data_IF_259937722951
#
_entry.id   IF_259937722951
#
_cell.length_a   1.000
_cell.length_b   1.000
_cell.length_c   1.000
_cell.angle_alpha   90.00
_cell.angle_beta   90.00
_cell.angle_gamma   90.00
#
_symmetry.space_group_name_H-M   'P 1'
#
loop_
_entity.id
_entity.type
_entity.pdbx_description
1 polymer ?
#
# COMPACT_ATOMS: atom_id res chain seq x y z
N UNK A 1 25.13 40.53 6.02
CA UNK A 1 23.74 40.20 6.23
C UNK A 1 23.87 39.13 5.37
N UNK A 2 23.85 37.82 5.53
CA UNK A 2 23.48 36.41 5.37
C UNK A 2 22.09 36.44 5.13
N UNK A 3 21.50 36.67 4.31
CA UNK A 3 19.72 36.24 4.46
C UNK A 3 19.49 34.73 4.57
N UNK A 4 19.29 34.63 5.38
CA UNK A 4 18.99 33.19 5.52
C UNK A 4 17.67 32.67 4.82
N UNK A 5 18.35 32.06 3.63
CA UNK A 5 17.46 31.91 2.04
C UNK A 5 16.27 30.37 3.16
N UNK A 6 15.19 31.22 3.25
CA UNK A 6 14.02 29.68 4.23
C UNK A 6 13.99 28.81 2.74
N UNK A 7 14.09 27.73 4.00
CA UNK A 7 14.50 26.28 3.39
C UNK A 7 12.97 26.15 2.75
N UNK A 8 13.28 26.22 0.98
CA UNK A 8 12.01 26.26 0.65
C UNK A 8 11.46 24.40 0.40
N UNK A 9 10.41 24.61 1.45
CA UNK A 9 9.53 23.58 2.13
C UNK A 9 8.12 22.79 0.65
N UNK A 10 8.61 21.27 0.38
CA UNK A 10 7.41 20.91 -0.33
C UNK A 10 6.38 20.23 0.46
N UNK A 11 5.20 20.48 0.55
CA UNK A 11 4.28 20.73 1.80
C UNK A 11 3.70 19.25 1.17
N UNK A 12 3.44 19.00 0.27
CA UNK A 12 2.94 17.66 -0.19
C UNK A 12 4.25 16.32 -0.47
N UNK A 13 5.00 16.82 -0.63
CA UNK A 13 6.38 16.02 -0.78
C UNK A 13 6.39 15.21 0.87
N UNK A 14 6.91 16.37 1.89
CA UNK A 14 6.17 15.77 3.61
C UNK A 14 5.42 14.95 3.31
N UNK A 15 4.35 15.23 3.08
CA UNK A 15 3.35 14.22 3.56
C UNK A 15 3.69 12.72 2.58
N UNK A 16 3.82 12.77 1.88
CA UNK A 16 4.15 11.17 1.00
C UNK A 16 4.96 10.87 1.88
N UNK A 17 6.07 10.87 1.82
CA UNK A 17 7.40 10.43 2.79
C UNK A 17 7.11 10.14 3.71
N UNK A 18 6.60 10.94 4.76
CA UNK A 18 5.97 10.50 6.01
C UNK A 18 4.74 8.93 5.85
N UNK A 19 4.15 9.24 5.20
CA UNK A 19 3.27 8.06 4.72
C UNK A 19 3.85 6.96 3.83
N UNK A 20 4.91 6.91 2.83
CA UNK A 20 5.95 6.10 2.56
C UNK A 20 6.82 5.30 3.96
N UNK A 21 6.93 5.92 5.14
CA UNK A 21 7.74 5.40 5.65
C UNK A 21 6.94 4.69 6.91
N UNK A 22 5.33 5.22 6.84
CA UNK A 22 4.38 4.28 8.16
C UNK A 22 4.15 3.67 6.81
N UNK A 23 3.91 3.05 5.70
CA UNK A 23 3.46 2.15 5.23
C UNK A 23 4.96 0.98 5.03
N UNK A 24 5.75 1.53 4.89
CA UNK A 24 6.79 0.80 4.85
C UNK A 24 7.79 -0.18 6.56
N UNK A 25 6.73 1.12 7.86
CA UNK A 25 6.66 0.10 8.67
C UNK A 25 5.87 -0.81 8.74
N UNK A 26 4.49 -1.07 8.18
CA UNK A 26 3.58 -1.37 8.38
C UNK A 26 4.11 -3.05 7.76
N UNK A 27 4.70 -2.81 6.83
CA UNK A 27 4.93 -4.23 5.94
C UNK A 27 6.41 -4.74 6.49
N UNK A 28 6.81 -4.13 6.83
CA UNK A 28 7.64 -4.96 7.31
C UNK A 28 7.69 -5.57 8.79
N UNK A 29 6.56 -4.74 9.96
CA UNK A 29 5.88 -5.69 10.83
C UNK A 29 5.34 -6.75 10.50
N UNK A 30 4.16 -6.73 9.41
CA UNK A 30 3.77 -7.65 8.92
C UNK A 30 4.78 -9.20 8.76
N UNK A 31 6.00 -8.57 8.01
CA UNK A 31 6.91 -9.79 7.44
C UNK A 31 6.97 -10.08 8.99
N UNK A 32 7.92 -9.51 9.97
CA UNK A 32 8.03 -10.05 11.22
C UNK A 32 7.15 -10.88 12.00
N UNK A 33 5.73 -10.16 11.52
CA UNK A 33 5.00 -11.29 12.52
C UNK A 33 4.50 -12.69 11.77
N UNK A 34 4.85 -12.34 10.16
CA UNK A 34 4.38 -13.59 9.57
C UNK A 34 6.11 -15.13 9.45
N UNK A 35 7.16 -14.11 10.15
CA UNK A 35 8.35 -15.01 10.74
C UNK A 35 8.63 -15.21 11.61
N UNK A 36 7.93 -14.75 13.05
CA UNK A 36 7.78 -15.37 14.12
C UNK A 36 6.34 -16.24 14.03
N UNK A 37 5.34 -16.24 13.37
CA UNK A 37 4.73 -17.21 13.40
C UNK A 37 5.47 -18.42 12.57
N UNK A 38 5.69 -18.47 11.68
CA UNK A 38 7.06 -19.27 11.31
C UNK A 38 7.88 -20.10 12.17
N UNK A 39 8.04 -19.50 12.84
CA UNK A 39 8.90 -20.48 14.06
C UNK A 39 7.93 -20.89 15.43
N UNK A 40 6.98 -20.54 15.32
CA UNK A 40 6.25 -20.86 16.56
C UNK A 40 5.56 -21.84 16.16
N UNK A 41 5.03 -21.82 15.03
CA UNK A 41 4.00 -23.53 14.48
C UNK A 41 5.47 -24.13 13.78
N UNK A 42 4.95 -25.38 14.39
CA UNK A 42 5.83 -26.82 14.03
C UNK A 42 4.81 -27.45 13.42
N UNK A 43 6.25 -27.95 12.71
CA UNK A 43 4.91 -29.20 11.61
C UNK A 43 4.50 -29.16 10.58
N UNK A 44 4.59 -27.48 10.27
CA UNK A 44 3.88 -27.01 9.03
C UNK A 44 4.77 -25.91 8.41
N UNK A 45 5.77 -26.20 7.43
CA UNK A 45 6.42 -24.94 6.54
C UNK A 45 5.78 -24.04 5.80
N UNK A 46 5.20 -23.39 6.37
CA UNK A 46 4.25 -21.94 5.92
C UNK A 46 4.63 -21.23 4.63
N UNK A 47 6.01 -20.81 4.99
CA UNK A 47 6.61 -20.05 4.12
C UNK A 47 6.63 -20.81 2.67
N UNK A 48 7.42 -21.88 2.89
CA UNK A 48 7.61 -22.89 1.79
C UNK A 48 6.08 -23.09 1.10
N UNK A 49 5.33 -23.49 2.07
CA UNK A 49 3.30 -23.64 1.17
C UNK A 49 3.19 -22.79 0.66
N UNK A 50 3.26 -21.47 1.51
CA UNK A 50 2.67 -20.05 0.46
C UNK A 50 3.62 -20.08 -0.94
N UNK A 51 4.83 -20.10 -0.82
CA UNK A 51 5.47 -20.08 -2.01
C UNK A 51 5.58 -20.74 -3.25
N UNK A 52 5.17 -21.91 -2.81
CA UNK A 52 4.78 -22.85 -3.88
C UNK A 52 3.37 -22.55 -4.07
N UNK A 53 2.50 -22.32 -4.01
CA UNK A 53 1.22 -22.14 -3.80
C UNK A 53 0.86 -20.69 -4.90
N UNK A 54 0.76 -21.31 -6.05
CA UNK A 54 0.18 -20.37 -7.26
C UNK A 54 -1.44 -20.42 -7.64
N UNK A 55 -1.89 -21.77 -6.75
CA UNK A 55 -2.73 -22.04 -6.73
C UNK A 55 -3.91 -21.99 -5.86
N UNK A 56 -5.59 -21.72 -5.83
CA UNK A 56 -6.23 -21.90 -4.90
C UNK A 56 -5.89 -20.07 -3.98
N UNK A 57 -6.71 -19.99 -2.77
CA UNK A 57 -6.99 -18.85 -2.00
C UNK A 57 -5.15 -18.13 -1.31
N UNK A 58 -4.17 -19.12 -1.41
CA UNK A 58 -2.72 -18.37 -1.17
C UNK A 58 -2.09 -17.66 -2.25
N UNK A 59 -2.10 -17.61 -3.35
CA UNK A 59 -2.34 -16.54 -4.56
C UNK A 59 -1.96 -15.58 -4.25
N UNK A 60 -3.65 -15.23 -3.34
CA UNK A 60 -3.69 -13.68 -2.91
C UNK A 60 -2.97 -12.89 -2.02
N UNK A 61 -2.18 -13.89 -1.14
CA UNK A 61 -1.40 -13.26 -0.30
C UNK A 61 -0.64 -13.00 -0.94
N UNK A 62 0.56 -13.88 -1.60
CA UNK A 62 1.75 -13.01 -2.77
C UNK A 62 1.31 -11.88 -3.27
N UNK A 63 -0.06 -12.05 -4.05
CA UNK A 63 -0.21 -10.80 -5.05
C UNK A 63 -0.51 -9.59 -3.93
N UNK A 64 -1.09 -9.83 -3.04
CA UNK A 64 -1.72 -8.32 -2.05
C UNK A 64 0.12 -8.30 -1.25
N UNK A 65 0.73 -9.14 -1.00
CA UNK A 65 2.06 -8.26 -0.42
C UNK A 65 3.29 -7.82 -1.36
N UNK A 66 2.97 -8.57 -2.55
CA UNK A 66 3.94 -7.53 -3.71
C UNK A 66 3.31 -6.32 -4.10
N UNK A 67 2.16 -6.56 -4.27
CA UNK A 67 1.12 -5.07 -4.60
C UNK A 67 1.38 -4.10 -3.61
N UNK A 68 1.55 -4.86 -2.06
CA UNK A 68 1.77 -3.57 -0.92
C UNK A 68 3.22 -3.01 -1.38
N UNK A 69 4.10 -4.00 -1.31
CA UNK A 69 5.66 -3.50 -1.44
C UNK A 69 5.77 -2.57 -2.76
N UNK A 70 4.63 -2.60 -4.07
CA UNK A 70 5.01 -1.51 -5.00
C UNK A 70 4.31 -0.19 -4.46
N UNK A 71 3.31 -0.80 -3.99
CA UNK A 71 2.73 0.32 -3.67
C UNK A 71 3.58 1.87 -2.65
N UNK A 72 4.03 0.69 -1.43
CA UNK A 72 4.80 1.33 -0.74
C UNK A 72 6.20 2.46 -1.81
N UNK A 73 6.94 2.02 -3.00
CA UNK A 73 7.74 2.65 -3.33
C UNK A 73 6.67 3.91 -4.04
N UNK A 74 5.66 3.38 -4.78
CA UNK A 74 5.14 4.31 -5.50
C UNK A 74 4.65 5.41 -5.32
N UNK A 75 4.05 5.24 -4.03
CA UNK A 75 3.74 6.47 -2.76
C UNK A 75 5.46 7.12 -2.72
N UNK A 76 6.48 6.83 -2.23
CA UNK A 76 8.10 6.67 -2.07
C UNK A 76 8.04 8.18 -3.63
N UNK A 77 8.33 7.65 -4.59
CA UNK A 77 8.44 7.90 -6.07
C UNK A 77 7.16 9.40 -6.30
N UNK A 78 5.80 9.42 -6.01
CA UNK A 78 5.20 10.21 -5.60
C UNK A 78 5.71 11.38 -4.85
N UNK A 79 6.24 11.43 -3.75
CA UNK A 79 6.76 12.10 -2.95
C UNK A 79 8.03 13.03 -3.92
N UNK A 80 8.65 12.15 -4.49
CA UNK A 80 9.61 13.02 -5.52
C UNK A 80 9.08 13.61 -6.32
N UNK A 81 7.93 13.55 -6.91
CA UNK A 81 6.91 14.47 -8.39
C UNK A 81 6.60 15.33 -7.80
N UNK A 82 6.05 15.12 -6.18
CA UNK A 82 5.75 16.60 -5.84
C UNK A 82 6.61 17.38 -4.73
N UNK A 83 7.75 16.97 -4.57
CA UNK A 83 8.83 18.04 -4.43
C UNK A 83 9.36 18.46 -5.88
N UNK A 84 9.46 17.77 -6.93
CA UNK A 84 9.88 18.27 -7.93
C UNK A 84 8.87 19.94 -8.61
N UNK A 85 7.60 19.18 -8.21
CA UNK A 85 6.49 20.78 -8.75
C UNK A 85 6.73 21.50 -7.35
N UNK A 86 7.06 21.31 -6.86
CA UNK A 86 6.99 22.14 -5.17
C UNK A 86 8.09 23.16 -5.20
N UNK A 87 9.96 22.30 -5.24
CA UNK A 87 10.94 23.11 -4.87
C UNK A 87 11.18 23.08 -6.46
N UNK A 88 11.53 21.60 -7.11
CA UNK A 88 12.14 22.34 -8.65
C UNK A 88 11.72 23.41 -9.20
N UNK A 89 10.01 23.46 -9.57
CA UNK A 89 9.72 24.42 -10.52
C UNK A 89 9.58 25.49 -10.30
N UNK A 90 9.02 25.34 -8.67
CA UNK A 90 8.47 26.27 -8.13
C UNK A 90 6.85 26.50 -7.92
N UNK A 91 6.70 25.74 -8.63
CA UNK A 91 5.08 25.72 -8.49
C UNK A 91 4.06 24.77 -7.61
N UNK A 92 3.62 25.98 -6.32
CA UNK A 92 2.97 25.64 -5.63
C UNK A 92 1.53 25.28 -5.65
N UNK A 93 1.54 23.87 -4.97
CA UNK A 93 -0.11 23.59 -5.71
C UNK A 93 -0.80 23.62 -4.37
N UNK A 94 -1.70 24.55 -4.55
CA UNK A 94 -2.82 25.07 -4.28
C UNK A 94 -4.17 25.40 -4.39
N UNK A 95 -5.22 25.46 -4.21
CA UNK A 95 -6.61 25.05 -4.49
C UNK A 95 -6.78 24.02 -5.06
N UNK A 96 -7.64 24.29 -6.03
CA UNK A 96 -8.48 23.02 -6.97
C UNK A 96 -7.54 21.66 -6.87
N UNK A 97 -5.71 22.05 -7.49
CA UNK A 97 -4.88 21.01 -6.99
C UNK A 97 -5.00 20.10 -5.72
N UNK A 98 -4.58 21.44 -4.73
CA UNK A 98 -4.56 20.46 -3.16
C UNK A 98 -5.43 20.04 -3.41
N UNK A 99 -6.49 20.08 -3.74
CA UNK A 99 -7.82 18.78 -3.58
C UNK A 99 -7.92 17.74 -4.27
N UNK A 100 -7.10 17.64 -5.63
CA UNK A 100 -6.73 16.70 -6.17
C UNK A 100 -5.66 16.15 -5.62
N UNK A 101 -4.72 16.69 -4.75
CA UNK A 101 -3.63 15.84 -3.99
C UNK A 101 -3.90 15.50 -2.95
N UNK A 102 -4.57 15.81 -2.04
CA UNK A 102 -5.55 14.97 -1.05
C UNK A 102 -6.56 13.81 -1.24
N UNK A 103 -7.13 13.89 -2.38
CA UNK A 103 -7.58 12.88 -3.16
C UNK A 103 -6.39 11.85 -3.35
N UNK A 104 -5.43 12.39 -3.58
CA UNK A 104 -4.59 10.73 -4.02
C UNK A 104 -4.10 11.07 -3.06
N UNK A 105 -3.40 11.31 -1.96
CA UNK A 105 -3.16 10.88 -0.87
C UNK A 105 -3.51 10.09 0.13
N UNK A 106 -5.34 10.39 0.17
CA UNK A 106 -6.10 9.43 0.82
C UNK A 106 -6.41 7.97 -0.14
N UNK A 107 -6.29 7.96 -1.35
CA UNK A 107 -6.31 7.01 -2.28
C UNK A 107 -5.26 5.86 -2.55
N UNK A 108 -4.02 6.32 -2.66
CA UNK A 108 -2.61 5.92 -2.33
C UNK A 108 -2.78 4.79 -0.87
N UNK A 109 -2.93 5.72 0.39
CA UNK A 109 -2.64 5.14 1.57
C UNK A 109 -4.08 4.59 2.47
N UNK A 110 -4.99 4.85 2.00
CA UNK A 110 -6.34 4.29 2.47
C UNK A 110 -7.14 3.03 1.16
N UNK A 111 -7.07 3.73 0.12
CA UNK A 111 -7.45 2.74 -0.66
C UNK A 111 -6.25 1.65 -1.17
N UNK A 112 -5.54 1.95 -1.44
CA UNK A 112 -4.32 1.25 -1.97
C UNK A 112 -3.88 0.11 -0.39
N UNK A 113 -3.56 0.47 0.57
CA UNK A 113 -3.14 -0.08 1.66
C UNK A 113 -4.56 -0.89 2.03
N UNK A 114 -5.29 -0.67 2.71
CA UNK A 114 -6.63 -1.11 2.70
C UNK A 114 -7.30 -2.76 1.32
N UNK A 115 -6.86 -2.18 0.23
CA UNK A 115 -6.94 -3.30 -1.01
C UNK A 115 -6.11 -4.25 -0.88
N UNK A 116 -4.88 -4.16 -0.70
CA UNK A 116 -3.57 -5.00 -0.13
C UNK A 116 -3.53 -5.82 0.98
N UNK A 117 -3.87 -5.25 2.05
CA UNK A 117 -3.93 -5.77 2.97
C UNK A 117 -5.32 -6.72 3.18
N UNK A 118 -6.37 -6.28 2.87
CA UNK A 118 -7.13 -7.34 2.42
C UNK A 118 -6.82 -8.83 1.62
N UNK A 119 -5.97 -8.51 0.71
CA UNK A 119 -6.05 -9.48 -0.61
C UNK A 119 -4.84 -10.42 0.69
N UNK A 120 -3.86 -9.68 1.14
CA UNK A 120 -2.97 -10.60 1.96
C UNK A 120 -3.78 -11.54 3.31
N UNK A 121 -4.95 -10.73 3.99
CA UNK A 121 -5.91 -11.79 4.59
C UNK A 121 -6.44 -12.32 3.85
N UNK A 122 -7.00 -12.54 3.17
CA UNK A 122 -7.86 -13.18 2.47
C UNK A 122 -7.23 -14.33 2.17
N UNK A 123 -6.05 -14.47 1.87
CA UNK A 123 -5.15 -15.18 1.29
C UNK A 123 -4.95 -15.99 2.53
N UNK A 124 -4.21 -15.44 3.65
CA UNK A 124 -3.88 -16.54 4.79
C UNK A 124 -5.09 -16.99 5.42
N UNK A 125 -6.44 -16.61 5.49
CA UNK A 125 -7.55 -16.64 5.92
C UNK A 125 -8.18 -18.11 5.14
N UNK A 126 -8.51 -17.86 3.68
CA UNK A 126 -8.67 -19.25 3.35
C UNK A 126 -7.72 -19.87 2.64
N UNK A 127 -6.45 -19.67 3.22
CA UNK A 127 -5.33 -21.00 2.63
C UNK A 127 -5.66 -22.25 4.08
N UNK A 128 -6.31 -21.91 5.01
CA UNK A 128 -6.11 -22.32 6.40
C UNK A 128 -5.01 -22.11 7.44
N UNK A 129 -4.11 -21.36 6.63
CA UNK A 129 -3.03 -21.31 7.69
C UNK A 129 -3.42 -20.43 8.98
N UNK A 130 -4.50 -19.25 8.74
CA UNK A 130 -4.47 -18.77 10.57
C UNK A 130 -4.83 -19.59 11.35
N UNK A 131 -5.84 -20.50 10.71
CA UNK A 131 -6.49 -22.17 11.37
C UNK A 131 -5.09 -22.81 12.24
N UNK A 132 -3.92 -22.78 11.55
CA UNK A 132 -2.88 -23.52 12.31
C UNK A 132 -2.35 -22.40 12.73
N UNK A 133 -1.56 -21.37 12.89
CA UNK A 133 -1.06 -20.55 13.78
C UNK A 133 -1.63 -19.78 15.13
N UNK A 134 -3.28 -20.15 14.73
CA UNK A 134 -3.65 -19.94 16.06
C UNK A 134 -4.21 -21.21 16.77
N UNK A 135 -3.80 -22.18 16.44
CA UNK A 135 -4.01 -23.39 17.04
C UNK A 135 -5.13 -23.96 16.62
N UNK A 136 -6.04 -23.23 16.12
CA UNK A 136 -7.45 -23.89 15.51
C UNK A 136 -7.70 -25.12 14.74
N UNK A 137 -6.92 -25.44 14.04
CA UNK A 137 -6.12 -27.02 13.25
C UNK A 137 -4.99 -27.48 12.71
N UNK A 138 -4.97 -28.84 12.92
CA UNK A 138 -3.41 -29.29 12.76
C UNK A 138 -3.27 -29.48 11.47
N UNK A 139 -3.94 -29.10 10.30
CA UNK A 139 -3.99 -29.02 8.85
C UNK A 139 -4.19 -28.21 8.05
N UNK A 140 -3.48 -27.75 7.11
CA UNK A 140 -4.07 -27.07 6.22
C UNK A 140 -5.63 -27.56 5.94
N UNK A 141 -6.62 -26.78 5.76
CA UNK A 141 -7.82 -26.71 4.88
C UNK A 141 -7.92 -25.40 4.44
N UNK A 142 -7.84 -25.51 3.10
CA UNK A 142 -8.52 -24.14 2.15
C UNK A 142 -9.75 -24.29 2.04
N UNK A 143 -10.39 -23.00 2.02
CA UNK A 143 -11.46 -22.88 1.36
C UNK A 143 -11.33 -21.34 0.88
N UNK A 144 -11.98 -21.56 -0.70
CA UNK A 144 -11.89 -20.50 -1.40
C UNK A 144 -13.01 -19.77 -1.07
N UNK A 145 -14.09 -20.00 -0.54
CA UNK A 145 -15.57 -19.30 -0.46
C UNK A 145 -14.99 -18.25 0.51
N UNK A 146 -14.23 -18.24 1.58
CA UNK A 146 -13.42 -17.09 2.30
C UNK A 146 -13.07 -15.71 1.20
N UNK A 147 -12.41 -16.59 0.23
CA UNK A 147 -11.95 -15.50 -0.88
C UNK A 147 -12.91 -14.74 -1.03
N UNK A 148 -13.97 -15.39 -1.63
CA UNK A 148 -15.42 -14.63 -2.17
C UNK A 148 -16.13 -13.81 -1.37
N UNK A 149 -16.09 -14.01 -0.23
CA UNK A 149 -16.39 -12.97 0.68
C UNK A 149 -15.84 -11.36 0.86
N UNK A 150 -14.35 -11.77 0.34
CA UNK A 150 -13.65 -10.61 0.21
C UNK A 150 -13.50 -9.92 -0.73
N UNK A 151 -13.82 -10.53 -2.31
CA UNK A 151 -13.92 -9.57 -3.15
C UNK A 151 -14.73 -8.52 -3.52
N UNK A 152 -15.66 -7.88 -2.54
CA UNK A 152 -16.38 -6.29 -2.71
C UNK A 152 -15.41 -5.62 -1.77
N UNK A 153 -14.95 -5.99 -0.79
CA UNK A 153 -14.36 -4.85 0.35
C UNK A 153 -12.73 -4.82 -0.56
N UNK A 154 -12.33 -5.88 -1.06
CA UNK A 154 -11.21 -5.70 -2.47
C UNK A 154 -11.57 -4.50 -3.30
N UNK A 155 -12.41 -4.88 -4.01
CA UNK A 155 -13.46 -4.30 -5.03
C UNK A 155 -13.43 -2.90 -4.73
N UNK A 156 -13.93 -2.23 -3.55
CA UNK A 156 -14.24 -0.79 -3.22
C UNK A 156 -13.20 -0.24 -2.62
N UNK A 157 -12.11 -0.41 -1.99
CA UNK A 157 -10.81 -0.37 -1.92
C UNK A 157 -9.97 0.03 -3.35
N UNK A 158 -9.81 -0.78 -3.91
CA UNK A 158 -9.66 -1.05 -5.53
C UNK A 158 -9.88 0.64 -6.10
N UNK A 159 -11.25 0.59 -5.89
CA UNK A 159 -12.15 1.82 -6.98
C UNK A 159 -11.66 3.17 -6.10
N UNK A 160 -11.84 3.02 -4.77
CA UNK A 160 -10.74 3.92 -3.41
C UNK A 160 -9.38 4.80 -4.21
N UNK A 161 -8.46 2.98 -4.59
CA UNK A 161 -7.28 3.93 -5.18
C UNK A 161 -7.31 4.25 -6.65
N UNK A 162 -8.09 3.90 -7.29
CA UNK A 162 -7.87 4.33 -8.29
C UNK A 162 -8.36 5.76 -8.99
N UNK A 163 -9.22 6.17 -8.23
CA UNK A 163 -9.92 7.36 -7.98
C UNK A 163 -8.74 7.99 -7.52
N UNK A 164 -7.82 7.64 -6.12
CA UNK A 164 -6.61 8.41 -6.05
C UNK A 164 -5.87 8.77 -6.79
N UNK A 165 -5.55 7.41 -7.75
CA UNK A 165 -4.16 7.62 -8.94
C UNK A 165 -4.91 8.81 -9.92
N UNK A 166 -6.08 8.67 -10.18
CA UNK A 166 -6.72 9.51 -11.20
C UNK A 166 -6.61 10.52 -10.78
N UNK A 167 -6.63 11.02 -10.13
CA UNK A 167 -6.83 12.67 -9.30
C UNK A 167 -5.63 12.91 -9.02
N UNK A 168 -4.06 12.22 -8.95
CA UNK A 168 -2.73 12.53 -8.42
C UNK A 168 -2.02 13.02 -10.08
N UNK A 169 -2.40 12.17 -11.25
CA UNK A 169 -2.24 12.25 -12.74
C UNK A 169 -3.09 14.03 -12.53
N UNK A 170 -4.03 14.19 -12.61
CA UNK A 170 -4.82 15.14 -12.76
C UNK A 170 -3.97 16.31 -12.08
N UNK A 171 -3.42 16.46 -11.00
CA UNK A 171 -2.67 16.96 -10.42
C UNK A 171 -1.57 17.12 -10.52
N UNK A 172 -0.62 16.64 -11.36
CA UNK A 172 0.73 16.76 -11.61
C UNK A 172 0.37 17.06 -12.88
N UNK A 173 -0.34 17.02 -14.29
CA UNK A 173 -0.65 17.16 -15.20
C UNK A 173 -0.87 18.81 -15.08
N UNK A 174 -1.56 19.01 -14.38
CA UNK A 174 -2.35 20.74 -14.40
C UNK A 174 -1.54 21.75 -13.63
N UNK A 175 -0.62 20.95 -12.45
CA UNK A 175 0.79 21.88 -12.27
C UNK A 175 1.63 21.90 -13.57
N UNK A 176 1.90 20.79 -13.77
CA UNK A 176 3.26 20.71 -14.87
C UNK A 176 3.06 21.77 -15.78
N UNK A 177 1.98 22.08 -16.38
CA UNK A 177 1.46 22.92 -17.25
C UNK A 177 1.06 23.81 -17.06
N UNK A 178 1.32 24.72 -16.01
CA UNK A 178 1.25 25.99 -15.84
C UNK A 178 2.24 26.89 -15.85
N UNK A 179 2.23 27.85 -16.57
CA UNK A 179 3.14 29.10 -17.50
C UNK A 179 3.35 29.47 -15.83
N UNK A 180 4.84 30.17 -16.29
CA UNK A 180 5.27 30.98 -14.83
C UNK A 180 4.60 32.05 -15.03
#
# INVERSE_FOLDING_TARGET
MADMQGIAKSVWSNRFIIAAIVQGAVITGLTLVIVAAQMLTSGTNIIQFLSLSFEGPAKWFFLGYIFYLILVVAIAVTAVFYNHLEIGMGRQIRGFRSVLAWIHFVGMNVGGAATTIAMIFAGLAGSGILGVILGGSDSLQPNAAIMDQFIPIIAAFTGLLSIGVFAGGLAYITTYLRKK
#
